data_IF_462763033270
#
_entry.id   IF_462763033270
#
_cell.length_a   1.000
_cell.length_b   1.000
_cell.length_c   1.000
_cell.angle_alpha   90.00
_cell.angle_beta   90.00
_cell.angle_gamma   90.00
#
_symmetry.space_group_name_H-M   'P 1'
#
loop_
_entity.id
_entity.type
_entity.pdbx_description
1 polymer ?
#
# COMPACT_ATOMS: atom_id res chain seq x y z
N UNK A 1 -19.69 -9.23 -9.12
CA UNK A 1 -21.27 -9.28 -8.41
C UNK A 1 -21.66 -10.82 -8.42
N UNK A 2 -21.46 -11.72 -9.37
CA UNK A 2 -22.06 -12.65 -9.72
C UNK A 2 -21.91 -13.80 -8.76
N UNK A 3 -20.85 -13.81 -7.87
CA UNK A 3 -19.99 -15.39 -7.27
C UNK A 3 -20.29 -14.64 -5.71
N UNK A 4 -20.62 -13.65 -5.48
CA UNK A 4 -20.75 -13.03 -3.82
C UNK A 4 -19.32 -13.09 -3.18
N UNK A 5 -18.76 -13.18 -2.57
CA UNK A 5 -18.05 -12.87 -1.49
C UNK A 5 -17.72 -14.58 -1.67
N UNK A 6 -16.46 -14.86 -1.85
CA UNK A 6 -15.66 -15.85 -1.82
C UNK A 6 -14.68 -16.17 -0.65
N UNK A 7 -14.24 -17.32 -0.57
CA UNK A 7 -13.03 -17.55 0.13
C UNK A 7 -12.01 -16.59 0.67
N UNK A 8 -11.57 -16.46 -1.14
CA UNK A 8 -10.30 -15.39 -1.11
C UNK A 8 -10.64 -14.25 -0.28
N UNK A 9 -12.42 -13.29 -0.95
CA UNK A 9 -12.72 -12.24 -0.28
C UNK A 9 -12.58 -12.12 1.51
N UNK A 10 -12.76 -13.71 1.67
CA UNK A 10 -12.54 -13.81 3.37
C UNK A 10 -11.22 -13.68 4.02
N UNK A 11 -10.31 -13.89 3.29
CA UNK A 11 -8.92 -14.34 3.79
C UNK A 11 -8.95 -12.59 3.54
N UNK A 12 -8.87 -12.13 2.45
CA UNK A 12 -8.14 -10.57 2.42
C UNK A 12 -8.70 -9.83 3.10
N UNK A 13 -10.12 -9.86 3.73
CA UNK A 13 -10.67 -9.14 4.76
C UNK A 13 -10.06 -9.42 6.37
N UNK A 14 -9.91 -10.50 6.22
CA UNK A 14 -8.95 -11.17 7.72
C UNK A 14 -7.78 -10.49 7.64
N UNK A 15 -6.84 -10.62 6.48
CA UNK A 15 -5.38 -9.64 6.26
C UNK A 15 -5.45 -8.77 6.59
N UNK A 16 -6.76 -7.91 5.79
CA UNK A 16 -6.40 -6.84 6.11
C UNK A 16 -6.78 -5.97 7.69
N UNK A 17 -7.57 -6.95 8.77
CA UNK A 17 -7.98 -6.82 9.75
C UNK A 17 -6.36 -6.15 10.54
N UNK A 18 -5.69 -7.67 10.45
CA UNK A 18 -4.60 -8.50 10.89
C UNK A 18 -3.28 -7.27 10.68
N UNK A 19 -2.90 -6.45 9.56
CA UNK A 19 -2.00 -5.64 9.23
C UNK A 19 -3.04 -4.05 9.48
N UNK A 20 -3.97 -4.26 10.44
CA UNK A 20 -4.73 -2.88 11.05
C UNK A 20 -5.37 -1.82 9.66
N UNK A 21 -5.69 -1.87 8.72
CA UNK A 21 -6.28 -1.60 7.38
C UNK A 21 -7.28 -0.48 8.15
N UNK A 22 -7.53 0.82 8.51
CA UNK A 22 -8.09 1.60 9.41
C UNK A 22 -9.71 1.77 8.45
N UNK A 23 -9.59 1.33 7.68
CA UNK A 23 -10.93 1.77 6.69
C UNK A 23 -11.01 1.01 5.34
N UNK A 24 -12.16 0.58 4.87
CA UNK A 24 -12.28 -0.40 3.79
C UNK A 24 -13.56 0.32 2.80
N UNK A 25 -13.67 -0.08 1.59
CA UNK A 25 -14.91 0.28 0.83
C UNK A 25 -15.04 -0.54 -0.14
N UNK A 26 -16.19 -0.55 -0.21
CA UNK A 26 -16.41 -1.96 -1.58
C UNK A 26 -16.46 -1.45 -2.86
N UNK A 27 -16.09 -2.03 -4.06
CA UNK A 27 -17.24 -1.97 -5.34
C UNK A 27 -17.48 -3.40 -6.28
N UNK A 28 -18.66 -3.27 -6.21
CA UNK A 28 -19.47 -4.73 -6.68
C UNK A 28 -19.22 -4.58 -8.19
N UNK A 29 -17.99 -5.24 -8.56
CA UNK A 29 -17.71 -5.06 -10.70
C UNK A 29 -18.72 -6.27 -10.68
N UNK A 30 -19.12 -6.02 -12.22
CA UNK A 30 -19.25 -6.50 -13.05
C UNK A 30 -20.98 -6.73 -12.97
N UNK A 31 -21.23 -5.73 -12.40
CA UNK A 31 -22.79 -5.63 -12.62
C UNK A 31 -23.57 -5.46 -13.79
N UNK A 32 -22.27 -5.89 -15.07
CA UNK A 32 -23.87 -5.80 -16.15
C UNK A 32 -23.30 -7.56 -16.64
N UNK A 33 -22.97 -8.36 -16.06
CA UNK A 33 -23.17 -9.86 -15.65
C UNK A 33 -24.53 -10.04 -15.10
N UNK A 34 -24.96 -9.14 -14.54
CA UNK A 34 -26.34 -9.57 -13.18
C UNK A 34 -27.31 -8.92 -13.93
N UNK A 35 -28.55 -9.40 -14.22
CA UNK A 35 -29.87 -8.93 -14.86
C UNK A 35 -30.88 -8.77 -13.85
N UNK A 36 -30.31 -9.18 -12.31
CA UNK A 36 -31.22 -9.61 -11.38
C UNK A 36 -31.09 -8.76 -9.99
N UNK A 37 -31.88 -7.39 -9.71
CA UNK A 37 -31.04 -6.72 -9.24
C UNK A 37 -31.70 -7.20 -7.66
N UNK A 38 -32.64 -8.18 -6.86
CA UNK A 38 -32.94 -8.76 -5.96
C UNK A 38 -31.13 -9.66 -5.63
N UNK A 39 -30.30 -10.33 -6.86
CA UNK A 39 -28.68 -10.81 -6.81
C UNK A 39 -28.15 -9.89 -6.17
N UNK A 40 -27.96 -8.83 -6.78
CA UNK A 40 -26.98 -7.78 -6.13
C UNK A 40 -27.36 -7.23 -4.85
N UNK A 41 -28.78 -7.10 -4.53
CA UNK A 41 -29.22 -6.77 -3.36
C UNK A 41 -28.60 -8.15 -2.12
N UNK A 42 -29.20 -9.05 -2.46
CA UNK A 42 -28.09 -10.38 -1.52
C UNK A 42 -26.61 -10.81 -1.31
N UNK A 43 -26.32 -10.45 -2.28
CA UNK A 43 -24.48 -10.06 -2.33
C UNK A 43 -23.97 -8.64 -1.60
N UNK A 44 -24.82 -7.86 -1.88
CA UNK A 44 -24.26 -6.62 -1.31
C UNK A 44 -24.46 -6.83 0.79
N UNK A 45 -25.42 -7.13 1.07
CA UNK A 45 -26.04 -7.86 2.48
C UNK A 45 -24.83 -8.64 3.03
N UNK A 46 -24.33 -10.03 2.46
CA UNK A 46 -23.37 -10.58 2.28
C UNK A 46 -22.34 -10.41 2.48
N UNK A 47 -21.60 -9.31 2.06
CA UNK A 47 -20.77 -8.74 1.79
C UNK A 47 -20.61 -7.61 3.42
N UNK A 48 -22.11 -7.17 3.34
CA UNK A 48 -21.50 -6.41 5.06
C UNK A 48 -21.67 -7.22 6.03
N UNK A 49 -22.28 -8.43 6.05
CA UNK A 49 -22.35 -9.20 7.05
C UNK A 49 -21.10 -9.64 7.67
N UNK A 50 -20.39 -10.17 6.32
CA UNK A 50 -18.72 -10.42 6.35
C UNK A 50 -17.44 -8.92 7.04
N UNK A 51 -17.88 -7.87 6.50
CA UNK A 51 -17.27 -6.54 7.05
C UNK A 51 -17.80 -7.10 8.00
N UNK A 52 -18.79 -6.60 8.91
CA UNK A 52 -19.14 -6.60 10.43
C UNK A 52 -18.25 -7.89 10.96
N UNK A 53 -18.61 -9.23 10.43
CA UNK A 53 -17.81 -10.17 11.12
C UNK A 53 -16.04 -10.04 11.24
N UNK A 54 -15.79 -9.17 10.40
CA UNK A 54 -14.10 -8.99 10.45
C UNK A 54 -13.63 -7.78 11.59
N UNK A 55 -15.00 -6.81 11.86
CA UNK A 55 -14.60 -5.98 12.78
C UNK A 55 -14.89 -4.87 11.87
N UNK A 56 -14.88 -4.65 10.69
CA UNK A 56 -15.27 -3.25 9.89
C UNK A 56 -16.57 -3.01 10.42
N UNK A 57 -17.34 -2.07 9.83
CA UNK A 57 -18.32 -1.19 10.24
C UNK A 57 -19.07 -1.41 8.81
N UNK A 58 -19.60 -2.88 8.59
CA UNK A 58 -20.74 -2.92 7.72
C UNK A 58 -21.76 -2.09 6.96
N UNK A 59 -22.78 -1.74 8.04
CA UNK A 59 -24.12 -0.98 7.65
C UNK A 59 -23.38 0.16 7.21
N UNK A 60 -21.97 0.75 7.53
CA UNK A 60 -21.95 1.96 7.35
C UNK A 60 -20.68 2.21 6.02
N UNK A 61 -20.05 0.81 5.74
CA UNK A 61 -19.20 0.68 4.91
C UNK A 61 -19.66 1.50 3.51
N UNK A 62 -19.41 2.21 2.42
CA UNK A 62 -19.63 2.61 1.25
C UNK A 62 -19.68 1.33 0.40
N UNK A 63 -20.50 0.75 -0.41
CA UNK A 63 -20.73 -0.47 -1.05
C UNK A 63 -21.58 0.44 -2.68
N UNK A 64 -20.19 0.61 -4.29
CA UNK A 64 -20.33 1.18 -4.92
C UNK A 64 -21.07 -0.06 -6.09
N UNK A 65 -21.98 0.01 -6.61
CA UNK A 65 -22.36 -0.96 -7.85
C UNK A 65 -22.01 -0.45 -9.12
N UNK A 66 -21.49 -1.18 -10.20
CA UNK A 66 -20.98 -0.94 -11.29
C UNK A 66 -20.23 -2.05 -12.20
N UNK A 67 -19.57 -1.56 -13.41
CA UNK A 67 -18.94 -2.22 -14.16
C UNK A 67 -17.71 -1.44 -14.88
N UNK A 68 -16.44 -1.62 -14.50
CA UNK A 68 -14.83 -1.28 -14.92
C UNK A 68 -14.72 -1.45 -16.18
N UNK A 69 -15.72 -2.62 -16.78
CA UNK A 69 -15.10 -2.62 -18.52
C UNK A 69 -15.89 -2.04 -19.02
N UNK A 70 -17.03 -1.83 -18.60
CA UNK A 70 -18.60 -0.25 -19.20
C UNK A 70 -17.67 0.87 -19.29
N UNK A 71 -16.98 1.25 -18.32
CA UNK A 71 -16.06 2.64 -18.17
C UNK A 71 -14.57 2.66 -18.72
N UNK A 72 -14.12 1.24 -19.17
CA UNK A 72 -13.20 1.09 -19.51
C UNK A 72 -13.22 1.35 -21.10
N UNK A 73 -14.20 0.58 -21.88
CA UNK A 73 -14.21 0.13 -23.37
C UNK A 73 -15.26 1.47 -23.92
N UNK A 74 -15.57 2.75 -22.86
CA UNK A 74 -16.39 3.50 -23.21
C UNK A 74 -15.56 4.28 -24.16
N UNK A 75 -16.23 5.05 -25.47
CA UNK A 75 -15.31 5.87 -26.39
C UNK A 75 -15.75 7.51 -25.85
N UNK A 76 -16.82 7.33 -25.27
CA UNK A 76 -16.62 8.99 -24.51
C UNK A 76 -15.86 9.90 -24.02
N UNK A 77 -15.84 10.85 -24.25
CA UNK A 77 -14.66 12.15 -23.80
C UNK A 77 -15.45 12.71 -22.66
N UNK A 78 -16.74 12.55 -22.48
CA UNK A 78 -17.50 13.54 -21.72
C UNK A 78 -17.40 12.69 -19.98
N UNK A 79 -16.50 13.41 -18.94
CA UNK A 79 -16.29 13.08 -17.50
C UNK A 79 -17.62 12.15 -17.01
N UNK A 80 -18.61 13.30 -17.53
CA UNK A 80 -19.54 13.18 -16.78
C UNK A 80 -21.19 11.90 -17.59
N UNK A 81 -20.43 10.91 -18.36
CA UNK A 81 -21.31 10.50 -19.22
C UNK A 81 -21.42 9.11 -18.50
N UNK A 82 -22.84 8.50 -18.62
CA UNK A 82 -23.39 7.57 -17.15
C UNK A 82 -22.60 6.27 -17.18
N UNK A 83 -21.36 5.81 -18.11
CA UNK A 83 -20.56 4.66 -18.20
C UNK A 83 -19.67 5.08 -17.41
N UNK A 84 -19.02 6.19 -17.25
CA UNK A 84 -18.58 6.53 -15.72
C UNK A 84 -18.54 6.81 -14.81
N UNK A 85 -20.01 6.96 -14.32
CA UNK A 85 -20.65 7.39 -12.98
C UNK A 85 -20.29 6.57 -11.54
N UNK A 86 -20.38 5.37 -11.92
CA UNK A 86 -19.68 4.27 -10.41
C UNK A 86 -18.80 4.66 -10.60
N UNK A 87 -17.74 5.00 -11.23
CA UNK A 87 -16.17 5.43 -10.92
C UNK A 87 -16.04 6.65 -10.46
N UNK A 88 -16.80 7.54 -10.91
CA UNK A 88 -16.83 9.07 -10.55
C UNK A 88 -17.26 8.64 -8.79
N UNK A 89 -18.72 7.86 -8.36
CA UNK A 89 -18.89 7.61 -7.08
C UNK A 89 -17.80 6.95 -6.07
N UNK A 90 -17.24 5.84 -6.75
CA UNK A 90 -16.36 5.22 -5.87
C UNK A 90 -15.52 6.44 -5.82
N UNK A 91 -14.64 7.09 -6.14
CA UNK A 91 -13.54 8.17 -6.66
C UNK A 91 -14.52 9.01 -5.51
N UNK A 92 -15.49 9.47 -5.49
CA UNK A 92 -16.15 10.77 -4.42
C UNK A 92 -16.26 9.84 -3.14
N UNK A 93 -16.32 8.75 -2.91
CA UNK A 93 -16.49 7.67 -1.33
C UNK A 93 -15.14 7.57 -1.12
N UNK A 94 -14.43 7.39 -1.88
CA UNK A 94 -12.83 7.17 -1.45
C UNK A 94 -12.17 8.75 -0.79
N UNK A 95 -12.52 9.58 -1.41
CA UNK A 95 -12.41 11.06 -1.01
C UNK A 95 -12.95 11.66 0.42
N UNK A 96 -14.33 10.91 0.43
CA UNK A 96 -15.26 11.14 1.89
C UNK A 96 -14.95 10.22 2.89
N UNK A 97 -14.65 8.89 2.61
CA UNK A 97 -15.02 7.65 3.63
C UNK A 97 -13.60 7.07 4.20
N UNK A 98 -12.51 7.35 3.37
CA UNK A 98 -11.11 6.92 3.72
C UNK A 98 -10.21 8.09 4.50
N UNK A 99 -9.87 7.86 5.89
CA UNK A 99 -9.14 8.97 6.38
C UNK A 99 -7.94 9.14 5.74
N UNK A 100 -7.60 10.24 5.94
CA UNK A 100 -6.08 10.90 5.24
C UNK A 100 -5.25 10.23 6.34
N UNK A 101 -4.21 9.01 5.77
CA UNK A 101 -3.17 8.54 6.87
C UNK A 101 -2.27 9.81 7.91
N UNK A 102 -2.25 9.24 8.94
CA UNK A 102 -1.07 9.92 9.75
C UNK A 102 0.20 9.73 9.85
N UNK A 103 0.67 10.76 8.77
CA UNK A 103 2.37 10.44 8.35
C UNK A 103 3.20 10.71 9.61
N UNK A 104 3.86 9.88 9.85
CA UNK A 104 4.99 10.36 10.92
C UNK A 104 5.65 10.45 10.72
N UNK A 105 5.99 11.85 9.96
CA UNK A 105 7.44 12.95 9.77
C UNK A 105 8.32 13.12 10.53
N UNK A 106 7.67 13.32 11.51
CA UNK A 106 8.70 14.16 12.99
C UNK A 106 9.30 12.71 13.59
N UNK A 107 9.48 11.57 12.90
CA UNK A 107 10.15 10.69 13.74
C UNK A 107 11.12 10.24 12.79
N UNK A 108 12.43 9.89 13.30
CA UNK A 108 13.59 9.49 12.20
C UNK A 108 13.49 8.35 11.41
N UNK A 109 13.69 9.11 10.29
CA UNK A 109 13.49 7.90 8.91
C UNK A 109 13.77 6.92 8.81
N UNK A 110 12.69 5.92 8.55
CA UNK A 110 13.14 4.27 8.58
C UNK A 110 12.36 3.78 7.44
N UNK A 111 12.53 3.05 6.23
CA UNK A 111 12.36 2.50 5.09
C UNK A 111 12.69 1.12 4.96
N UNK A 112 12.21 0.11 5.42
CA UNK A 112 12.46 -1.80 4.85
C UNK A 112 12.56 -1.88 3.60
N UNK A 113 13.88 -2.53 3.23
CA UNK A 113 14.02 -2.87 1.55
C UNK A 113 13.03 -3.88 1.23
N UNK A 114 13.04 -3.78 0.55
CA UNK A 114 11.79 -4.62 -0.28
C UNK A 114 12.05 -5.25 -1.48
N UNK A 115 13.01 -4.68 -2.11
CA UNK A 115 14.06 -5.02 -3.49
C UNK A 115 15.47 -4.11 -3.72
N UNK A 116 16.26 -4.80 -4.59
CA UNK A 116 17.26 -4.31 -4.67
C UNK A 116 17.90 -4.67 -6.17
N UNK A 117 18.17 -3.70 -6.54
CA UNK A 117 18.42 -3.93 -7.75
C UNK A 117 20.08 -3.04 -8.20
N UNK A 118 20.97 -3.42 -9.38
CA UNK A 118 21.34 -2.31 -9.56
C UNK A 118 21.44 -1.69 -11.06
N UNK A 119 21.68 -0.27 -11.24
CA UNK A 119 21.57 0.09 -12.40
C UNK A 119 22.91 0.68 -13.05
N UNK A 120 23.14 0.65 -14.10
CA UNK A 120 24.46 0.29 -14.68
C UNK A 120 25.10 1.76 -14.84
N UNK A 121 26.05 1.77 -14.30
CA UNK A 121 26.68 3.20 -14.26
C UNK A 121 26.87 4.10 -13.13
N UNK A 122 25.36 3.54 -12.28
CA UNK A 122 24.76 4.42 -11.59
C UNK A 122 24.81 4.02 -9.91
N UNK A 123 24.79 2.67 -9.51
CA UNK A 123 24.68 2.03 -8.44
C UNK A 123 24.03 1.07 -8.13
N UNK A 124 23.97 0.39 -7.14
CA UNK A 124 23.05 -0.19 -6.12
C UNK A 124 21.82 0.74 -5.44
N UNK A 125 20.71 0.22 -6.47
CA UNK A 125 18.92 1.15 -5.59
C UNK A 125 18.69 0.02 -4.93
N UNK A 126 18.02 1.20 -3.46
CA UNK A 126 17.31 -0.20 -2.72
C UNK A 126 15.72 0.45 -2.38
N UNK A 127 15.25 -0.46 -2.53
CA UNK A 127 13.57 -0.01 -2.88
C UNK A 127 12.75 -0.27 -1.52
N UNK A 128 11.41 0.62 -1.56
CA UNK A 128 10.76 0.28 -0.39
C UNK A 128 9.56 1.91 0.07
N UNK A 129 8.87 1.16 0.77
CA UNK A 129 7.89 2.54 1.39
C UNK A 129 8.35 3.14 2.87
N UNK A 130 8.60 4.37 2.15
CA UNK A 130 9.17 5.05 3.86
C UNK A 130 8.42 4.68 4.93
N UNK A 131 7.82 4.03 6.34
CA UNK A 131 7.67 4.06 7.14
C UNK A 131 7.10 5.51 7.91
N UNK A 132 7.87 5.48 8.04
CA UNK A 132 8.25 7.23 9.07
C UNK A 132 9.32 7.57 8.79
N UNK A 133 9.49 9.45 8.93
CA UNK A 133 10.52 10.00 8.71
C UNK A 133 10.42 10.84 7.65
N UNK A 134 11.66 11.62 7.46
CA UNK A 134 11.85 12.65 6.23
C UNK A 134 13.56 11.75 5.42
N UNK A 135 13.50 11.74 3.88
CA UNK A 135 14.68 11.27 3.71
C UNK A 135 15.04 12.55 2.42
N UNK A 136 16.18 12.87 2.88
CA UNK A 136 16.67 14.34 2.06
C UNK A 136 17.64 13.71 1.10
N UNK A 137 18.05 14.20 -0.23
CA UNK A 137 19.27 13.84 -0.98
C UNK A 137 20.40 14.50 -0.21
N UNK A 138 21.27 13.30 -0.63
CA UNK A 138 22.83 13.46 0.05
C UNK A 138 22.62 13.55 1.77
N UNK A 139 21.23 12.81 2.19
CA UNK A 139 21.78 12.47 3.32
C UNK A 139 22.18 10.84 3.63
N UNK A 140 22.31 11.17 4.81
CA UNK A 140 23.45 9.73 5.38
C UNK A 140 22.56 8.83 6.11
N UNK A 141 22.53 7.42 5.62
CA UNK A 141 21.73 6.24 5.74
C UNK A 141 22.37 4.98 6.73
N UNK A 142 21.95 4.45 7.24
CA UNK A 142 22.53 3.03 8.17
C UNK A 142 21.71 1.95 7.67
N UNK A 143 22.12 0.95 7.05
CA UNK A 143 21.74 -0.52 6.37
C UNK A 143 21.46 -1.09 8.14
N UNK A 144 20.68 -1.36 8.32
CA UNK A 144 20.53 -2.24 10.01
C UNK A 144 19.83 -3.59 9.38
N UNK A 145 20.15 -4.38 10.40
CA UNK A 145 19.72 -6.26 10.30
C UNK A 145 20.35 -6.89 9.52
N UNK A 146 19.72 -8.52 9.55
CA UNK A 146 20.32 -9.06 9.15
C UNK A 146 22.34 -9.67 9.40
N UNK A 147 22.66 -8.99 9.52
CA UNK A 147 24.11 -8.62 9.58
C UNK A 147 24.57 -8.08 11.36
N UNK A 148 25.20 -8.33 11.54
CA UNK A 148 26.28 -7.59 13.23
C UNK A 148 26.87 -6.74 12.88
N UNK A 149 27.19 -6.79 11.09
CA UNK A 149 28.16 -4.97 10.40
C UNK A 149 26.84 -4.21 10.37
N UNK A 150 26.99 -2.74 11.01
CA UNK A 150 26.53 -1.79 10.76
C UNK A 150 27.61 -0.97 9.79
N UNK A 151 26.57 -0.57 8.60
CA UNK A 151 27.34 0.12 7.23
C UNK A 151 26.28 1.30 7.00
N UNK A 152 27.20 2.39 6.98
CA UNK A 152 26.68 3.69 6.67
C UNK A 152 26.61 4.26 4.99
N UNK A 153 25.89 4.55 4.36
CA UNK A 153 26.14 5.08 3.19
C UNK A 153 25.18 6.39 2.86
N UNK A 154 25.47 7.12 2.22
CA UNK A 154 25.16 8.40 1.59
C UNK A 154 23.95 7.87 0.18
N UNK A 155 22.63 8.73 0.74
CA UNK A 155 21.68 8.33 -0.65
C UNK A 155 21.57 9.42 -1.23
N UNK A 156 22.61 9.27 -2.72
CA UNK A 156 22.73 9.96 -4.05
C UNK A 156 21.84 10.37 -4.87
N UNK A 157 20.49 9.56 -4.80
CA UNK A 157 19.57 9.76 -5.97
C UNK A 157 18.54 9.06 -5.08
N UNK A 158 17.08 9.72 -5.35
CA UNK A 158 15.62 9.74 -4.65
C UNK A 158 15.07 9.40 -5.88
N UNK A 159 14.14 8.38 -6.16
CA UNK A 159 13.34 8.34 -7.53
C UNK A 159 11.58 7.35 -7.09
N UNK A 160 10.94 8.32 -7.61
CA UNK A 160 9.09 7.73 -7.41
C UNK A 160 8.73 8.31 -8.50
N UNK A 161 8.17 6.91 -9.52
CA UNK A 161 7.49 6.77 -10.59
C UNK A 161 7.85 7.47 -11.58
N UNK A 162 9.42 7.39 -11.82
CA UNK A 162 10.14 7.77 -12.47
C UNK A 162 10.60 9.57 -12.89
N UNK A 163 10.59 9.86 -11.35
CA UNK A 163 10.79 10.71 -10.87
C UNK A 163 11.75 11.14 -10.11
N UNK A 164 13.03 12.27 -10.59
CA UNK A 164 13.39 12.68 -9.74
C UNK A 164 13.05 12.87 -8.01
N UNK A 165 13.80 12.83 -6.81
CA UNK A 165 12.92 13.69 -5.92
C UNK A 165 14.86 14.82 -4.97
N UNK A 166 14.09 15.68 -4.39
CA UNK A 166 15.02 16.13 -3.81
C UNK A 166 14.79 15.47 -2.11
N UNK A 167 13.63 15.25 -1.91
CA UNK A 167 13.05 14.38 -0.66
C UNK A 167 12.20 13.21 -0.61
N UNK A 168 11.77 12.49 0.51
CA UNK A 168 10.73 11.71 0.32
C UNK A 168 10.79 11.86 1.95
N UNK A 169 9.31 11.45 1.92
CA UNK A 169 8.41 11.33 4.03
C UNK A 169 7.64 10.30 3.03
N UNK A 170 7.09 9.72 5.16
CA UNK A 170 6.62 8.88 5.24
C UNK A 170 4.93 8.64 4.61
N UNK A 171 5.45 7.12 3.93
CA UNK A 171 3.83 6.85 2.95
C UNK A 171 4.55 6.95 1.49
N UNK A 172 5.44 7.21 1.02
CA UNK A 172 6.21 7.25 -0.26
C UNK A 172 6.78 5.93 -0.36
N UNK A 173 6.93 5.29 -1.91
CA UNK A 173 7.52 4.28 -2.19
C UNK A 173 8.31 4.50 -3.20
N UNK A 174 9.36 5.02 -2.92
CA UNK A 174 10.82 5.35 -3.48
C UNK A 174 12.11 4.30 -3.97
N UNK A 175 12.51 4.55 -4.85
CA UNK A 175 14.21 3.64 -5.04
C UNK A 175 15.15 5.02 -4.37
N UNK A 176 15.87 4.43 -3.69
CA UNK A 176 17.00 5.50 -3.10
C UNK A 176 18.69 4.32 -3.68
N UNK A 177 19.16 5.53 -4.18
CA UNK A 177 20.40 5.41 -4.82
C UNK A 177 21.55 4.88 -4.20
N UNK A 178 22.09 4.40 -3.40
CA UNK A 178 23.23 3.95 -2.36
C UNK A 178 24.67 4.47 -2.79
N UNK A 179 25.18 5.17 -2.51
CA UNK A 179 26.81 5.68 -2.46
C UNK A 179 27.58 4.20 -2.17
N UNK A 180 28.38 3.90 -3.10
CA UNK A 180 29.54 3.00 -2.51
C UNK A 180 29.25 1.54 -1.92
N UNK A 181 27.98 1.28 -1.86
CA UNK A 181 27.23 -0.26 -1.76
C UNK A 181 27.19 -1.17 -2.89
N UNK A 182 27.61 -2.29 -2.51
CA UNK A 182 27.02 -3.60 -3.98
C UNK A 182 25.94 -4.10 -3.41
N UNK A 183 25.09 -4.39 -4.95
CA UNK A 183 23.92 -5.70 -4.40
C UNK A 183 24.13 -6.62 -3.86
N UNK A 184 25.63 -6.91 -3.67
CA UNK A 184 25.39 -8.27 -2.07
C UNK A 184 25.56 -7.76 -0.93
N UNK A 185 25.90 -6.60 -0.44
CA UNK A 185 25.97 -5.88 0.81
C UNK A 185 24.62 -5.64 1.20
N UNK A 186 23.58 -5.54 0.71
CA UNK A 186 22.41 -4.66 0.78
C UNK A 186 21.18 -6.06 0.23
N UNK A 187 20.52 -6.41 0.90
CA UNK A 187 19.44 -7.54 0.55
C UNK A 187 17.98 -6.86 1.14
N UNK A 188 17.15 -7.69 0.76
CA UNK A 188 15.40 -7.80 1.01
C UNK A 188 14.96 -8.16 2.95
N UNK A 189 14.58 -7.42 3.81
CA UNK A 189 14.47 -7.37 4.70
C UNK A 189 15.31 -6.46 5.87
N UNK A 190 16.68 -6.24 5.33
CA UNK A 190 17.22 -5.21 6.00
C UNK A 190 16.90 -3.63 6.27
N UNK A 191 16.88 -2.90 6.82
CA UNK A 191 16.26 -1.41 6.83
C UNK A 191 17.07 -0.46 6.88
N UNK A 192 16.76 0.72 6.05
CA UNK A 192 17.60 2.09 5.94
C UNK A 192 16.86 2.86 7.00
N UNK A 193 17.55 2.83 7.42
CA UNK A 193 17.06 3.91 8.74
C UNK A 193 18.06 5.39 8.89
N UNK A 194 17.87 6.24 9.86
CA UNK A 194 18.74 7.72 10.67
C UNK A 194 19.90 6.34 11.31
N UNK A 195 21.18 7.28 10.33
CA UNK A 195 21.99 6.49 11.56
C UNK A 195 21.96 6.78 13.30
N UNK A 196 21.94 5.60 13.81
CA UNK A 196 21.60 5.25 15.47
C UNK A 196 20.61 5.12 15.53
N UNK A 197 19.39 5.31 15.38
CA UNK A 197 17.95 5.63 15.08
C UNK A 197 17.28 4.18 15.55
N UNK A 198 17.87 2.78 15.71
CA UNK A 198 17.41 1.93 15.33
C UNK A 198 18.22 0.51 15.92
N UNK A 199 18.02 -0.60 16.57
CA UNK A 199 18.93 -1.84 16.65
C UNK A 199 18.35 -2.36 16.23
N UNK A 200 18.70 -3.86 16.00
CA UNK A 200 17.98 -5.06 15.70
C UNK A 200 17.90 -5.79 17.02
N UNK A 201 16.93 -6.92 17.28
CA UNK A 201 16.63 -7.42 18.55
C UNK A 201 16.85 -8.87 17.88
N UNK A 202 17.43 -9.79 18.90
CA UNK A 202 17.51 -10.83 18.91
C UNK A 202 16.73 -11.81 19.54
N UNK A 203 16.01 -11.55 20.74
CA UNK A 203 14.85 -11.78 21.84
C UNK A 203 13.79 -10.56 21.36
N UNK A 204 12.20 -11.11 21.04
CA UNK A 204 11.58 -10.57 20.74
C UNK A 204 9.89 -11.53 21.58
N UNK A 205 8.95 -10.95 21.94
CA UNK A 205 7.85 -11.55 22.49
C UNK A 205 6.78 -10.96 21.20
N UNK A 206 6.39 -11.58 20.13
CA UNK A 206 5.46 -11.65 19.09
C UNK A 206 3.65 -12.82 19.31
N UNK A 207 2.81 -11.98 18.88
CA UNK A 207 1.83 -12.76 18.94
C UNK A 207 1.28 -13.08 17.51
N UNK A 208 1.26 -14.49 17.81
CA UNK A 208 1.24 -15.27 15.98
C UNK A 208 -0.58 -15.56 15.76
N UNK A 209 -0.82 -15.22 14.66
CA UNK A 209 -2.06 -15.70 14.25
C UNK A 209 -2.12 -16.81 13.15
N UNK A 210 -2.38 -18.23 13.49
CA UNK A 210 -2.79 -19.18 12.37
C UNK A 210 -3.91 -19.36 11.56
N UNK A 211 -3.70 -19.06 10.57
CA UNK A 211 -4.91 -19.18 8.92
C UNK A 211 -5.34 -20.04 9.00
#
# INVERSE_FOLDING_TARGET
ASDGPMAQTREHLLLARQVNVPSVLVFLNKCDQVDDEELLELVEMEVRELLDFYGFPGDETPIIRGSALNALVSESTDPNAPEYACIKELMDAVDSWIPTPDRKEDMPFLMPVEDVFTISGRGTVATGRVERGKLNLNEKVEIVGLSDEKRETTVTGIEMFHKLLDYAEAGDNIGALLRGVAKTEIERGQVLSKPGSIHPHTKFVGQVYVL
#
